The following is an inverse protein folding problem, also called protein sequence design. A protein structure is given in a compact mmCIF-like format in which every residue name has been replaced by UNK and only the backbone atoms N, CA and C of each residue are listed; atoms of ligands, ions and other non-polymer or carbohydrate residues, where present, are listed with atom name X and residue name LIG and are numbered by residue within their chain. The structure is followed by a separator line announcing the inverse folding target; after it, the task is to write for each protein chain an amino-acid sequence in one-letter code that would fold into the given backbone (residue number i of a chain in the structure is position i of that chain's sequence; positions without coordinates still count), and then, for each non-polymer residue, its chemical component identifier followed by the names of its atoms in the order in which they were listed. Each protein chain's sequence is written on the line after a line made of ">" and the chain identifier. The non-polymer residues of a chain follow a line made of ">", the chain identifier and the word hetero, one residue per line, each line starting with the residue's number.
data_IF_680345714118
#
_entry.id   IF_680345714118
#
_cell.length_a   1.000
_cell.length_b   1.000
_cell.length_c   1.000
_cell.angle_alpha   90.00
_cell.angle_beta   90.00
_cell.angle_gamma   90.00
#
_symmetry.space_group_name_H-M   'P 1'
#
loop_
_entity.id
_entity.type
_entity.pdbx_description
1 polymer ?
#
# COMPACT_ATOMS: atom_id res chain seq x y z
N UNK A 1 2.41 8.74 -6.32
CA UNK A 1 0.58 7.70 -6.35
C UNK A 1 1.29 6.57 -5.53
N UNK A 2 0.19 6.64 -4.57
CA UNK A 2 -0.21 5.60 -3.47
C UNK A 2 0.59 3.73 -4.21
N UNK A 3 -0.29 3.69 -5.04
CA UNK A 3 0.51 2.27 -5.98
C UNK A 3 2.05 2.41 -6.06
N UNK A 4 2.43 3.03 -6.87
CA UNK A 4 3.99 3.02 -6.90
C UNK A 4 4.66 2.78 -5.50
N UNK A 5 3.99 3.65 -4.82
CA UNK A 5 4.29 3.85 -3.04
C UNK A 5 4.65 2.07 -2.72
N UNK A 6 3.32 1.54 -2.81
CA UNK A 6 2.97 0.27 -2.47
C UNK A 6 3.98 -0.69 -3.23
N UNK A 7 4.34 -0.55 -4.60
CA UNK A 7 4.84 -1.28 -5.00
C UNK A 7 6.38 -1.56 -4.67
N UNK A 8 6.59 -0.08 -4.70
CA UNK A 8 8.27 0.05 -4.42
C UNK A 8 8.90 -0.64 -3.00
N UNK A 9 7.89 -0.08 -2.33
CA UNK A 9 8.37 -0.46 -0.40
C UNK A 9 8.12 -2.31 -0.66
N UNK A 10 7.16 -2.65 -1.26
CA UNK A 10 7.06 -4.34 -1.05
C UNK A 10 8.54 -4.79 -1.93
N UNK A 11 9.27 -4.15 -3.15
CA UNK A 11 10.11 -4.68 -3.71
C UNK A 11 11.09 -4.27 -2.90
N UNK A 12 11.40 -3.41 -2.30
CA UNK A 12 12.50 -3.05 -0.89
C UNK A 12 12.68 -4.04 -0.03
N UNK A 13 11.59 -4.44 0.42
CA UNK A 13 11.90 -5.12 1.52
C UNK A 13 11.31 -6.74 0.92
N UNK A 14 11.20 -7.08 -0.12
CA UNK A 14 11.08 -8.46 -0.85
C UNK A 14 9.89 -9.00 -0.15
N UNK A 15 8.73 -8.29 0.02
CA UNK A 15 7.34 -8.86 0.69
C UNK A 15 6.24 -9.36 -0.67
N UNK A 16 5.53 -10.20 -0.92
CA UNK A 16 4.77 -10.46 -1.66
C UNK A 16 3.56 -9.63 -0.98
N UNK A 17 2.51 -9.69 -1.76
CA UNK A 17 1.24 -8.97 -1.74
C UNK A 17 0.67 -9.56 -0.91
N UNK A 18 0.42 -10.95 -0.31
CA UNK A 18 -0.01 -11.68 0.73
C UNK A 18 0.45 -10.68 2.10
N UNK A 19 2.02 -11.23 2.29
CA UNK A 19 2.88 -10.50 3.30
C UNK A 19 2.39 -8.72 3.60
N UNK A 20 2.38 -8.05 2.52
CA UNK A 20 2.20 -6.96 2.90
C UNK A 20 0.45 -6.49 3.53
N UNK A 21 -0.50 -7.39 2.47
CA UNK A 21 -1.34 -7.31 3.18
C UNK A 21 -1.76 -7.61 4.78
N UNK A 22 -0.99 -8.28 5.06
CA UNK A 22 -1.19 -9.16 6.16
C UNK A 22 -0.75 -7.86 7.27
N UNK A 23 0.12 -7.00 6.73
CA UNK A 23 0.52 -5.96 7.63
C UNK A 23 -0.51 -4.80 8.04
N UNK A 24 -1.61 -5.10 7.31
CA UNK A 24 -2.47 -4.09 7.11
C UNK A 24 -4.04 -4.98 7.53
N UNK A 25 -3.88 -5.96 7.65
CA UNK A 25 -4.75 -6.82 8.00
C UNK A 25 -5.87 -6.70 6.47
N UNK A 26 -5.27 -6.48 5.10
CA UNK A 26 -6.29 -6.75 3.90
C UNK A 26 -5.64 -7.94 3.38
N UNK A 27 -6.68 -8.57 2.34
CA UNK A 27 -6.33 -9.63 1.67
C UNK A 27 -5.33 -8.96 0.21
N UNK A 28 -5.06 -10.17 -0.13
CA UNK A 28 -3.62 -10.10 -1.16
C UNK A 28 -4.56 -9.34 -2.47
N UNK A 29 -5.42 -9.91 -2.85
CA UNK A 29 -6.77 -9.55 -3.97
C UNK A 29 -6.74 -7.93 -3.62
N UNK A 30 -7.18 -6.92 -1.89
CA UNK A 30 -6.97 -5.75 -2.04
C UNK A 30 -5.56 -5.13 -2.62
N UNK A 31 -4.61 -5.68 -2.52
CA UNK A 31 -3.00 -5.12 -2.51
C UNK A 31 -3.60 -5.10 -3.97
N UNK A 32 -3.51 -6.00 -4.63
CA UNK A 32 -3.33 -5.86 -5.70
C UNK A 32 -4.07 -5.36 -6.91
N UNK A 33 -5.46 -4.56 -6.15
CA UNK A 33 -5.97 -3.81 -7.28
C UNK A 33 -5.84 -2.10 -6.55
N UNK A 34 -4.95 -2.33 -5.50
CA UNK A 34 -4.42 -1.06 -5.18
C UNK A 34 -3.15 -0.87 -6.26
N UNK A 35 -2.62 -1.67 -7.02
CA UNK A 35 -1.11 -1.30 -7.35
C UNK A 35 -1.53 -1.58 -8.57
N UNK A 36 -2.41 -2.11 -9.24
CA UNK A 36 -3.32 -1.60 -10.49
C UNK A 36 -4.25 -0.78 -10.50
N UNK A 37 -4.07 -0.02 -9.34
CA UNK A 37 -5.04 1.24 -9.84
C UNK A 37 -6.36 1.09 -10.20
N UNK A 38 -6.79 0.01 -9.89
CA UNK A 38 -7.98 -0.36 -10.01
C UNK A 38 -9.17 0.12 -9.18
N UNK A 39 -8.54 0.41 -7.58
CA UNK A 39 -9.46 0.98 -6.95
C UNK A 39 -8.47 1.39 -5.94
N UNK A 40 -8.53 2.53 -5.03
CA UNK A 40 -8.20 3.31 -4.27
C UNK A 40 -8.46 2.26 -2.67
N UNK A 41 -7.18 2.51 -1.87
CA UNK A 41 -7.34 2.36 -0.58
C UNK A 41 -8.59 3.19 0.05
N UNK A 42 -9.57 2.39 1.14
CA UNK A 42 -10.14 3.49 1.80
C UNK A 42 -9.48 4.51 3.00
N UNK A 43 -9.63 5.90 2.94
CA UNK A 43 -9.68 6.94 3.56
C UNK A 43 -8.73 6.31 4.82
N UNK A 44 -9.71 5.41 5.23
CA UNK A 44 -9.19 4.85 7.00
C UNK A 44 -7.53 4.20 6.74
N UNK A 45 -7.30 3.36 5.46
CA UNK A 45 -6.52 2.73 5.47
C UNK A 45 -5.11 3.66 5.42
N UNK A 46 -5.02 4.79 5.08
CA UNK A 46 -4.32 5.82 4.68
C UNK A 46 -2.85 6.19 5.82
N UNK A 47 -3.32 6.17 6.87
CA UNK A 47 -2.60 6.74 8.12
C UNK A 47 -1.85 5.21 8.28
N UNK A 48 -2.53 4.07 7.78
CA UNK A 48 -1.66 2.85 8.44
C UNK A 48 -0.55 2.52 7.41
N UNK A 49 -1.47 2.98 5.95
CA UNK A 49 -0.38 2.23 4.91
C UNK A 49 1.03 3.58 5.05
N UNK A 50 0.86 5.10 5.35
CA UNK A 50 1.88 5.69 5.48
C UNK A 50 2.72 5.38 6.67
N UNK A 51 2.27 4.83 7.94
CA UNK A 51 3.06 4.38 9.09
C UNK A 51 4.00 3.35 8.71
N UNK A 52 3.22 2.20 7.84
CA UNK A 52 4.24 1.19 7.71
C UNK A 52 5.32 1.32 6.71
N UNK A 53 4.78 2.12 5.21
CA UNK A 53 5.69 2.89 4.12
C UNK A 53 7.14 3.66 4.65
N UNK A 54 6.44 4.66 5.71
CA UNK A 54 7.59 5.46 6.63
C UNK A 54 7.16 6.53 5.64
N UNK A 55 6.46 7.40 4.91
CA UNK A 55 6.17 8.94 4.18
C UNK A 55 4.47 9.25 5.22
N UNK A 56 4.84 10.45 4.82
CA UNK A 56 3.55 10.89 4.91
C UNK A 56 2.36 10.57 3.68
N UNK A 57 1.23 11.40 4.23
CA UNK A 57 -0.03 11.04 3.29
C UNK A 57 0.36 11.59 2.19
N UNK A 58 0.48 12.94 2.19
CA UNK A 58 0.96 13.97 1.06
C UNK A 58 1.49 13.43 0.15
N UNK A 59 2.56 12.46 0.43
CA UNK A 59 3.37 11.84 -0.88
C UNK A 59 2.40 11.17 -1.62
N UNK A 60 1.42 10.38 -0.93
CA UNK A 60 0.20 9.72 -1.93
C UNK A 60 -0.25 10.07 -3.26
N UNK A 61 -0.49 11.70 -2.60
CA UNK A 61 -1.18 12.62 -3.66
C UNK A 61 -0.21 13.24 -4.72
N UNK A 62 0.67 13.68 -4.74
CA UNK A 62 2.54 14.37 -4.72
C UNK A 62 3.00 13.42 -5.94
#
# INVERSE_FOLDING_TARGET
>A
MISERIKCYRREHKLTQEEFGERLGVTPQAVSKWERVECYPDITFLPDIAALIGCGINDFFG
#
